data_IF_637860146314
#
_entry.id   IF_637860146314
#
_cell.length_a   1.000
_cell.length_b   1.000
_cell.length_c   1.000
_cell.angle_alpha   90.00
_cell.angle_beta   90.00
_cell.angle_gamma   90.00
#
_symmetry.space_group_name_H-M   'P 1'
#
loop_
_entity.id
_entity.type
_entity.pdbx_description
1 polymer ?
#
# COMPACT_ATOMS: atom_id res chain seq x y z
N UNK A 1 -4.22 -9.78 10.26
CA UNK A 1 -2.81 -11.21 10.97
C UNK A 1 -2.04 -11.06 9.83
N UNK A 2 -2.08 -10.22 8.46
CA UNK A 2 -0.51 -10.48 7.58
C UNK A 2 0.54 -8.80 7.45
N UNK A 3 -0.20 -8.36 8.21
CA UNK A 3 0.54 -7.01 8.74
C UNK A 3 1.88 -6.70 8.38
N UNK A 4 2.10 -7.57 9.24
CA UNK A 4 4.00 -8.27 8.92
C UNK A 4 4.63 -7.92 7.72
N UNK A 5 3.87 -9.03 6.60
CA UNK A 5 3.99 -8.59 5.11
C UNK A 5 3.79 -7.62 4.64
N UNK A 6 2.64 -6.52 4.42
CA UNK A 6 2.40 -5.50 4.13
C UNK A 6 3.28 -4.42 4.18
N UNK A 7 3.57 -4.19 5.57
CA UNK A 7 4.96 -3.44 5.74
C UNK A 7 6.26 -3.34 5.01
N UNK A 8 6.41 -4.86 4.59
CA UNK A 8 7.73 -4.29 4.05
C UNK A 8 7.41 -3.72 2.39
N UNK A 9 6.07 -3.99 1.88
CA UNK A 9 5.62 -3.10 0.76
C UNK A 9 5.64 -1.74 0.97
N UNK A 10 4.88 -1.10 1.99
CA UNK A 10 5.38 0.23 2.84
C UNK A 10 7.12 0.70 2.71
N UNK A 11 7.64 -0.52 3.42
CA UNK A 11 9.06 -0.11 3.64
C UNK A 11 9.78 0.44 1.76
N UNK A 12 9.52 -0.57 1.43
CA UNK A 12 9.89 -0.31 -0.30
C UNK A 12 9.44 0.88 -0.98
N UNK A 13 8.03 1.38 -0.65
CA UNK A 13 8.10 2.57 -1.03
C UNK A 13 8.53 3.56 -0.88
N UNK A 14 8.79 3.31 0.14
CA UNK A 14 9.44 5.09 1.39
C UNK A 14 11.31 4.69 0.82
N UNK A 15 11.60 3.77 1.18
CA UNK A 15 12.93 3.63 0.82
C UNK A 15 13.30 4.12 -0.89
N UNK A 16 12.64 4.13 -1.85
CA UNK A 16 12.66 5.01 -3.60
C UNK A 16 12.16 5.97 -3.18
N UNK A 17 11.58 6.56 -2.60
CA UNK A 17 10.86 7.77 -1.92
C UNK A 17 10.16 8.27 -2.77
N UNK A 18 8.98 7.31 -3.25
CA UNK A 18 7.67 7.33 -3.73
C UNK A 18 6.70 7.73 -3.34
N UNK A 19 5.81 8.60 -4.16
CA UNK A 19 4.37 9.64 -3.45
C UNK A 19 3.64 8.15 -2.78
N UNK A 20 2.83 8.85 -2.04
CA UNK A 20 1.56 7.86 -1.44
C UNK A 20 0.64 7.41 -2.28
N UNK A 21 0.78 8.04 -3.51
CA UNK A 21 -0.63 8.08 -4.59
C UNK A 21 0.25 6.48 -5.38
N UNK A 22 1.25 6.20 -5.12
CA UNK A 22 1.56 4.89 -5.72
C UNK A 22 0.98 4.09 -4.98
N UNK A 23 1.26 3.85 -4.12
CA UNK A 23 -0.32 2.70 -2.87
C UNK A 23 -1.22 2.80 -3.47
N UNK A 24 -1.48 4.06 -3.66
CA UNK A 24 -3.18 4.25 -4.01
C UNK A 24 -3.69 3.48 -5.08
N UNK A 25 -3.31 4.03 -6.33
CA UNK A 25 -2.87 3.51 -7.15
C UNK A 25 -2.81 2.22 -7.50
N UNK A 26 -2.05 1.84 -7.01
CA UNK A 26 -1.70 0.24 -7.63
C UNK A 26 -2.94 -0.59 -7.77
N UNK A 27 -2.32 -1.46 -8.45
CA UNK A 27 -3.12 -3.12 -8.64
C UNK A 27 -2.44 -3.65 -7.60
N UNK A 28 -3.92 -4.21 -6.52
CA UNK A 28 -3.16 -5.49 -5.87
C UNK A 28 -4.28 -6.58 -6.38
N UNK A 29 -3.34 -7.59 -5.83
CA UNK A 29 -4.39 -9.12 -5.93
C UNK A 29 -5.59 -9.26 -5.47
N UNK A 30 -6.58 -9.56 -5.78
CA UNK A 30 -8.24 -9.72 -4.69
C UNK A 30 -8.20 -11.40 -4.73
N UNK A 31 -8.36 -11.72 -3.64
CA UNK A 31 -8.60 -11.10 -2.35
C UNK A 31 -7.29 -11.10 -1.56
N UNK A 32 -6.75 -9.74 -0.69
CA UNK A 32 -5.78 -9.59 -0.58
C UNK A 32 -5.50 -8.54 0.82
N UNK A 33 -4.90 -8.74 2.08
CA UNK A 33 -4.88 -7.64 2.76
C UNK A 33 -4.19 -6.10 2.54
N UNK A 34 -3.08 -6.63 1.37
CA UNK A 34 -2.43 -5.26 0.84
C UNK A 34 -3.52 -4.45 -0.18
N UNK A 35 -4.45 -4.70 -1.05
CA UNK A 35 -5.18 -4.46 -1.41
C UNK A 35 -6.22 -3.04 -0.54
N UNK A 36 -6.18 -3.45 0.82
CA UNK A 36 -6.69 -2.48 1.87
C UNK A 36 -5.93 -0.53 1.77
N UNK A 37 -4.51 -1.23 1.35
CA UNK A 37 -3.60 0.07 1.08
C UNK A 37 -4.32 0.84 0.05
N UNK A 38 -5.44 0.79 -0.81
CA UNK A 38 -5.85 1.60 -1.93
C UNK A 38 -6.48 2.43 -1.20
N UNK A 39 -7.61 1.65 -0.59
CA UNK A 39 -8.68 2.53 0.76
C UNK A 39 -8.52 3.49 1.64
N UNK A 40 -6.92 2.91 2.01
CA UNK A 40 -6.38 3.68 3.14
C UNK A 40 -5.88 5.05 2.72
N UNK A 41 -5.05 5.37 1.68
CA UNK A 41 -4.37 6.47 0.82
C UNK A 41 -5.57 6.93 0.13
N UNK A 42 -6.79 6.38 -0.74
CA UNK A 42 -7.84 7.51 -0.89
C UNK A 42 -8.43 8.55 0.50
N UNK A 43 -8.22 7.82 1.51
CA UNK A 43 -8.46 9.30 2.29
C UNK A 43 -7.74 10.26 2.68
N UNK A 44 -6.60 10.65 2.19
CA UNK A 44 -5.84 11.57 2.01
C UNK A 44 -6.46 12.98 1.16
N UNK A 45 -6.43 13.97 1.42
CA UNK A 45 -7.41 14.71 0.63
C UNK A 45 -6.07 15.74 0.32
#
# INVERSE_FOLDING_TARGET
VDSHEMINIIKTVMDAGLPYTTLRDQIFTHPSMSESLNDLFSLIK
#
